data_IF_083696078279
#
_entry.id   IF_083696078279
#
_cell.length_a   1.000
_cell.length_b   1.000
_cell.length_c   1.000
_cell.angle_alpha   90.00
_cell.angle_beta   90.00
_cell.angle_gamma   90.00
#
_symmetry.space_group_name_H-M   'P 1'
#
loop_
_entity.id
_entity.type
_entity.pdbx_description
1 polymer ?
#
# COMPACT_ATOMS: atom_id res chain seq x y z
N UNK A 1 10.20 -1.44 -15.00
CA UNK A 1 9.23 -0.70 -13.62
C UNK A 1 8.01 -1.94 -13.35
N UNK A 2 7.93 -2.59 -12.33
CA UNK A 2 6.81 -3.49 -12.36
C UNK A 2 5.58 -2.48 -12.13
N UNK A 3 4.16 -2.73 -13.14
CA UNK A 3 3.04 -2.57 -13.10
C UNK A 3 2.47 -2.80 -11.91
N UNK A 4 1.44 -2.20 -11.10
CA UNK A 4 0.78 -2.42 -9.92
C UNK A 4 0.06 -3.48 -10.00
N UNK A 5 -0.59 -3.49 -10.79
CA UNK A 5 -1.44 -5.00 -11.16
C UNK A 5 -0.87 -5.96 -10.52
N UNK A 6 0.69 -5.95 -10.99
CA UNK A 6 1.55 -7.94 -10.87
C UNK A 6 2.07 -7.68 -9.77
N UNK A 7 2.58 -6.41 -9.06
CA UNK A 7 2.87 -5.79 -7.60
C UNK A 7 2.13 -6.91 -6.63
N UNK A 8 0.78 -6.42 -6.80
CA UNK A 8 -0.54 -6.83 -6.13
C UNK A 8 -0.52 -8.61 -6.38
N UNK A 9 -0.75 -8.79 -7.71
CA UNK A 9 -0.34 -10.24 -7.79
C UNK A 9 0.49 -10.94 -7.24
N UNK A 10 1.92 -10.91 -7.55
CA UNK A 10 2.73 -11.08 -6.58
C UNK A 10 2.86 -11.42 -5.16
N UNK A 11 2.54 -10.09 -4.39
CA UNK A 11 2.02 -10.21 -2.95
C UNK A 11 1.07 -10.85 -2.17
N UNK A 12 0.08 -11.19 -3.35
CA UNK A 12 -1.48 -11.94 -3.02
C UNK A 12 -0.83 -13.69 -3.19
N UNK A 13 0.19 -13.74 -3.88
CA UNK A 13 0.49 -15.19 -4.28
C UNK A 13 1.80 -15.45 -3.23
N UNK A 14 2.31 -14.41 -2.10
CA UNK A 14 3.21 -14.72 -1.34
C UNK A 14 4.38 -15.01 -1.79
N UNK A 15 4.61 -14.63 -2.92
CA UNK A 15 6.09 -15.08 -4.00
C UNK A 15 7.00 -14.14 -3.75
N UNK A 16 6.80 -12.73 -3.29
CA UNK A 16 7.51 -11.64 -2.62
C UNK A 16 6.86 -11.37 -1.31
N UNK A 17 7.51 -10.79 -0.12
CA UNK A 17 7.42 -10.81 0.83
C UNK A 17 7.84 -9.01 1.50
N UNK A 18 8.42 -8.66 0.54
CA UNK A 18 8.32 -6.93 0.65
C UNK A 18 8.79 -6.50 -0.49
N UNK A 19 8.12 -5.17 -0.42
CA UNK A 19 8.32 -4.20 -2.07
C UNK A 19 9.17 -2.91 -1.50
N UNK A 20 10.25 -2.86 -2.81
CA UNK A 20 10.23 -1.04 -2.29
C UNK A 20 9.46 0.08 -1.77
N UNK A 21 9.55 0.55 -1.12
CA UNK A 21 8.84 1.35 -0.27
C UNK A 21 7.95 2.28 -1.28
N UNK A 22 8.80 3.13 -2.55
CA UNK A 22 8.67 3.54 -3.95
C UNK A 22 7.62 2.55 -4.80
N UNK A 23 7.29 1.38 -4.52
CA UNK A 23 6.63 0.80 -5.16
C UNK A 23 5.63 0.82 -4.34
N UNK A 24 5.15 0.29 -2.83
CA UNK A 24 4.20 0.33 -2.16
C UNK A 24 3.49 2.06 -2.48
N UNK A 25 3.88 2.98 -2.19
CA UNK A 25 3.32 3.90 -2.43
C UNK A 25 2.74 4.16 -3.95
N UNK A 26 3.13 3.59 -4.96
CA UNK A 26 2.46 3.21 -5.87
C UNK A 26 1.81 2.58 -6.21
N UNK A 27 1.36 1.63 -5.95
CA UNK A 27 0.45 0.78 -5.29
C UNK A 27 -0.68 1.07 -4.57
N UNK A 28 -0.47 1.65 -3.21
CA UNK A 28 -1.04 2.51 -2.60
C UNK A 28 -2.23 3.79 -3.49
N UNK A 29 -1.35 4.26 -4.78
CA UNK A 29 -2.10 5.47 -5.61
C UNK A 29 -2.92 4.79 -6.37
N UNK A 30 -2.52 3.18 -6.88
CA UNK A 30 -3.10 2.62 -7.58
C UNK A 30 -4.72 2.38 -7.19
N UNK A 31 -4.84 2.03 -5.89
CA UNK A 31 -6.26 1.59 -5.28
C UNK A 31 -6.72 2.87 -4.54
N UNK A 32 -6.67 3.91 -5.14
CA UNK A 32 -6.84 5.24 -4.96
C UNK A 32 -6.89 5.71 -3.56
N UNK A 33 -5.72 5.84 -2.83
CA UNK A 33 -5.36 6.35 -1.52
C UNK A 33 -4.53 7.29 -2.27
N UNK A 34 -4.72 8.03 -0.82
CA UNK A 34 -3.81 10.03 -1.60
C UNK A 34 -2.98 9.68 -0.18
N UNK A 35 -1.82 10.37 -0.62
CA UNK A 35 -1.03 10.66 0.95
C UNK A 35 -1.37 11.97 1.12
N UNK A 36 -2.08 11.88 2.42
CA UNK A 36 -1.94 12.91 3.49
C UNK A 36 -1.59 14.04 4.09
N UNK A 37 -0.34 13.47 4.45
CA UNK A 37 0.85 14.14 5.42
C UNK A 37 1.52 13.22 5.90
N UNK A 38 2.86 13.84 6.21
CA UNK A 38 4.00 12.77 6.67
C UNK A 38 3.96 13.75 8.28
N UNK A 39 4.40 12.54 9.38
CA UNK A 39 4.68 12.90 10.35
C UNK A 39 6.33 12.16 11.00
N UNK A 40 7.11 12.75 10.80
CA UNK A 40 8.63 12.49 11.20
C UNK A 40 9.07 11.43 9.75
N UNK A 41 9.22 10.13 10.05
CA UNK A 41 8.91 9.23 9.53
C UNK A 41 7.66 8.20 8.89
N UNK A 42 6.72 8.88 9.41
CA UNK A 42 5.41 7.90 9.26
C UNK A 42 4.96 8.88 8.12
N UNK A 43 4.07 8.13 7.35
CA UNK A 43 3.39 8.97 5.69
C UNK A 43 1.87 8.40 6.72
N UNK A 44 0.53 9.22 6.14
CA UNK A 44 -0.44 9.24 6.58
C UNK A 44 -1.18 9.05 5.30
N UNK A 45 -2.00 8.20 4.73
CA UNK A 45 -2.52 8.15 3.90
C UNK A 45 -3.99 7.59 3.68
N UNK A 46 -4.84 8.40 2.94
CA UNK A 46 -6.33 8.60 3.66
C UNK A 46 -6.93 7.47 1.71
N UNK A 47 -8.28 7.42 2.21
CA UNK A 47 -9.50 6.43 0.84
C UNK A 47 -10.77 7.03 1.34
N UNK A 48 -11.29 7.61 0.26
CA UNK A 48 -12.73 7.93 0.26
C UNK A 48 -13.65 7.34 0.65
N UNK A 49 -13.73 6.06 0.66
CA UNK A 49 -14.26 5.26 1.27
C UNK A 49 -13.69 3.79 2.56
N UNK A 50 -12.65 4.80 3.36
CA UNK A 50 -12.59 4.22 4.34
C UNK A 50 -12.24 5.34 5.54
N UNK A 51 -12.69 5.22 6.63
CA UNK A 51 -12.65 5.99 7.87
C UNK A 51 -11.50 6.09 8.22
N UNK A 52 -10.71 5.38 8.34
CA UNK A 52 -9.61 5.21 8.66
C UNK A 52 -7.96 5.58 8.09
N UNK A 53 -7.40 6.33 9.06
CA UNK A 53 -6.23 6.56 7.91
C UNK A 53 -5.38 5.44 7.75
N UNK A 54 -4.36 5.07 6.90
CA UNK A 54 -2.95 4.41 6.75
C UNK A 54 -1.71 4.80 7.04
N UNK A 55 -1.28 4.37 8.07
CA UNK A 55 -0.04 5.06 8.57
C UNK A 55 1.14 3.61 8.57
N UNK A 56 2.09 4.57 7.19
CA UNK A 56 2.96 3.31 7.07
C UNK A 56 4.42 4.08 7.16
N UNK A 57 5.34 3.50 7.17
CA UNK A 57 6.53 3.80 7.66
C UNK A 57 7.98 2.79 6.77
N UNK A 58 8.55 3.54 5.92
CA UNK A 58 9.72 2.45 5.24
C UNK A 58 10.82 2.00 6.39
N UNK A 59 11.41 0.47 6.06
CA UNK A 59 11.96 0.08 6.81
C UNK A 59 12.95 0.00 6.26
N UNK A 60 14.42 0.91 6.23
CA UNK A 60 15.63 1.28 5.18
C UNK A 60 14.76 1.67 3.85
N UNK A 61 14.49 1.14 2.49
CA UNK A 61 14.32 1.24 1.34
C UNK A 61 12.97 0.66 1.24
N UNK A 62 12.34 -0.11 2.59
CA UNK A 62 11.54 -1.04 1.42
C UNK A 62 10.22 -1.24 2.26
N UNK A 63 9.49 -1.56 1.86
CA UNK A 63 7.89 -1.35 3.23
C UNK A 63 7.79 -2.60 3.93
N UNK A 64 7.13 -2.60 5.25
CA UNK A 64 7.24 -3.13 6.06
C UNK A 64 6.52 -4.15 5.81
N UNK A 65 6.59 -5.62 6.22
CA UNK A 65 5.81 -6.75 5.64
C UNK A 65 4.41 -6.32 6.42
N UNK A 66 4.15 -6.37 7.65
CA UNK A 66 2.94 -5.85 8.54
C UNK A 66 2.30 -5.03 7.82
N UNK A 67 2.63 -3.74 7.03
CA UNK A 67 2.12 -2.63 6.80
C UNK A 67 1.46 -2.91 5.33
N UNK A 68 2.08 -3.62 4.69
CA UNK A 68 1.79 -4.86 3.37
C UNK A 68 0.21 -5.47 3.98
N UNK A 69 0.37 -6.26 4.85
CA UNK A 69 -0.44 -7.24 4.77
C UNK A 69 -1.78 -6.34 5.79
N UNK A 70 -1.49 -5.28 6.14
CA UNK A 70 -2.76 -4.26 6.80
C UNK A 70 -3.65 -3.24 5.28
N UNK A 71 -2.44 -3.29 4.53
CA UNK A 71 -3.10 -2.57 3.01
C UNK A 71 -4.06 -3.55 2.43
N UNK A 72 -3.33 -5.37 2.75
CA UNK A 72 -4.02 -6.35 1.85
C UNK A 72 -5.44 -6.53 2.67
N UNK A 73 -5.49 -6.53 3.64
CA UNK A 73 -6.62 -7.20 4.86
C UNK A 73 -7.85 -5.79 4.04
N UNK A 74 -7.47 -4.49 3.88
CA UNK A 74 -8.30 -3.25 3.85
C UNK A 74 -8.98 -3.38 2.14
N UNK A 75 -7.56 -4.14 1.34
CA UNK A 75 -8.29 -3.97 -0.06
C UNK A 75 -9.70 -4.89 -0.02
N UNK A 76 -9.37 -5.99 0.83
CA UNK A 76 -10.50 -7.02 1.14
C UNK A 76 -11.48 -6.40 1.46
N UNK A 77 -11.77 -6.50 2.59
CA UNK A 77 -12.55 -5.73 3.57
C UNK A 77 -13.58 -4.79 2.66
N UNK A 78 -12.76 -3.85 1.98
CA UNK A 78 -13.73 -2.90 1.64
C UNK A 78 -13.85 -2.98 -0.06
N UNK A 79 -13.21 -3.94 -0.21
CA UNK A 79 -13.71 -3.93 -1.84
C UNK A 79 -13.03 -3.38 -3.00
N UNK A 80 -11.59 -2.89 -2.40
CA UNK A 80 -11.02 -2.21 -3.53
C UNK A 80 -10.74 -2.42 -4.65
N UNK A 81 -10.22 -1.61 -5.52
CA UNK A 81 -9.86 -2.02 -6.58
C UNK A 81 -8.87 -1.24 -7.65
N UNK A 82 -8.33 -1.45 -8.13
CA UNK A 82 -7.30 -0.96 -8.82
C UNK A 82 -8.08 0.18 -10.45
N UNK A 83 -7.06 1.47 -10.15
CA UNK A 83 -7.88 2.33 -11.44
C UNK A 83 -6.76 2.23 -12.13
N UNK A 84 -6.12 1.29 -12.84
CA UNK A 84 -4.99 1.66 -13.39
C UNK A 84 -5.25 1.07 -15.22
#
# INVERSE_FOLDING_TARGET
MIKPSKLYAQLLTSRIRTIPFRDFERLLRAFGFEHDRTRGSHQVWTHPTINRPLSIQPSDKDAKRYQIEQFLELVEQHGLYMSE
#
